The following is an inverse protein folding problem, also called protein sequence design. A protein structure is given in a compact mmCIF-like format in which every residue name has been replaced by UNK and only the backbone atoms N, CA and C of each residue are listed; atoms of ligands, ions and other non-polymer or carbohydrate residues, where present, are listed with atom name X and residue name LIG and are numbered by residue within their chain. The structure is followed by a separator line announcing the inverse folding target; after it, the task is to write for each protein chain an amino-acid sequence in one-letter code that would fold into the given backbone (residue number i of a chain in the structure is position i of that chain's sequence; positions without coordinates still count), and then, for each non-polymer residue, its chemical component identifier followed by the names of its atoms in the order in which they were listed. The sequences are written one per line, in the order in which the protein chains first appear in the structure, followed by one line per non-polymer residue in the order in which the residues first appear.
data_IF_823302273368
#
_entry.id   IF_823302273368
#
_cell.length_a   1.000
_cell.length_b   1.000
_cell.length_c   1.000
_cell.angle_alpha   90.00
_cell.angle_beta   90.00
_cell.angle_gamma   90.00
#
_symmetry.space_group_name_H-M   'P 1'
#
loop_
_entity.id
_entity.type
_entity.pdbx_description
1 polymer ?
#
# COMPACT_ATOMS: atom_id res chain seq x y z
N UNK A 1 -50.07 -34.20 -43.72
CA UNK A 1 -49.02 -34.25 -44.38
C UNK A 1 -48.68 -32.84 -45.34
N UNK A 2 -47.45 -32.29 -44.89
CA UNK A 2 -46.54 -31.33 -46.04
C UNK A 2 -45.97 -30.66 -44.77
N UNK A 3 -44.74 -30.69 -45.50
CA UNK A 3 -43.55 -29.33 -45.17
C UNK A 3 -43.40 -28.59 -45.41
N UNK A 4 -42.54 -27.38 -45.04
CA UNK A 4 -41.95 -26.59 -46.04
C UNK A 4 -41.38 -26.28 -45.16
N UNK A 5 -39.84 -25.97 -45.50
CA UNK A 5 -38.43 -25.80 -44.49
C UNK A 5 -38.26 -24.27 -44.96
N UNK A 6 -38.12 -23.60 -44.00
CA UNK A 6 -37.37 -22.12 -43.89
C UNK A 6 -36.21 -21.93 -43.89
N UNK A 7 -35.69 -21.83 -44.35
CA UNK A 7 -33.57 -21.54 -44.22
C UNK A 7 -33.07 -20.56 -44.15
N UNK A 8 -32.30 -20.45 -42.95
CA UNK A 8 -31.55 -19.58 -42.01
C UNK A 8 -30.12 -20.18 -42.51
N UNK A 9 -30.28 -18.62 -43.49
CA UNK A 9 -28.37 -18.28 -43.53
C UNK A 9 -27.62 -17.95 -42.54
N UNK A 10 -26.55 -18.69 -41.96
CA UNK A 10 -25.68 -18.65 -41.03
C UNK A 10 -24.57 -17.70 -41.03
N UNK A 11 -24.37 -16.69 -40.93
CA UNK A 11 -22.80 -15.78 -41.25
C UNK A 11 -21.99 -15.95 -40.45
N UNK A 12 -21.09 -16.74 -40.15
CA UNK A 12 -19.61 -17.22 -39.39
C UNK A 12 -19.08 -16.11 -39.48
N UNK A 13 -18.79 -15.09 -38.31
CA UNK A 13 -18.25 -13.91 -38.34
C UNK A 13 -17.19 -14.80 -37.15
N UNK A 14 -15.51 -14.75 -37.94
CA UNK A 14 -14.37 -15.36 -37.31
C UNK A 14 -13.58 -14.34 -36.19
N UNK A 15 -14.17 -14.47 -35.27
CA UNK A 15 -13.42 -13.75 -34.01
C UNK A 15 -11.99 -14.29 -33.80
N UNK A 16 -10.91 -13.50 -34.14
CA UNK A 16 -9.66 -13.75 -34.41
C UNK A 16 -9.15 -13.33 -33.02
N UNK A 17 -9.19 -14.60 -31.80
CA UNK A 17 -8.88 -14.41 -30.44
C UNK A 17 -7.50 -14.28 -29.98
N UNK A 18 -7.36 -12.85 -29.89
CA UNK A 18 -6.20 -12.53 -29.10
C UNK A 18 -5.94 -13.28 -27.95
N UNK A 19 -5.05 -14.52 -27.72
CA UNK A 19 -4.58 -15.18 -26.52
C UNK A 19 -3.59 -14.24 -26.10
N UNK A 20 -3.94 -13.47 -25.14
CA UNK A 20 -2.89 -12.88 -24.46
C UNK A 20 -2.42 -13.90 -22.98
N UNK A 21 -1.79 -14.73 -23.21
CA UNK A 21 -1.20 -15.71 -21.93
C UNK A 21 -0.81 -14.79 -20.75
N UNK A 22 -1.35 -14.42 -20.18
CA UNK A 22 -0.97 -13.52 -18.80
C UNK A 22 -1.15 -14.04 -17.75
N UNK A 23 -0.69 -15.30 -17.50
CA UNK A 23 -0.29 -15.80 -15.90
C UNK A 23 0.62 -14.60 -15.39
N UNK A 24 0.47 -13.94 -15.03
CA UNK A 24 0.72 -12.76 -13.87
C UNK A 24 0.20 -12.98 -13.08
N UNK A 25 1.03 -13.93 -12.20
CA UNK A 25 0.50 -13.90 -10.53
C UNK A 25 1.46 -12.63 -9.50
N UNK A 26 1.46 -11.51 -10.59
CA UNK A 26 1.56 -10.03 -9.85
C UNK A 26 0.61 -8.88 -9.97
N UNK A 27 0.23 -8.22 -9.07
CA UNK A 27 -0.91 -7.27 -9.26
C UNK A 27 -0.25 -5.82 -10.08
N UNK A 28 -1.49 -5.17 -11.20
CA UNK A 28 -0.87 -4.30 -11.44
C UNK A 28 -0.69 -2.89 -11.25
N UNK A 29 -0.13 -2.14 -11.98
CA UNK A 29 0.08 -0.65 -10.84
C UNK A 29 -1.18 -0.32 -10.86
N UNK A 30 -2.39 -0.28 -11.78
CA UNK A 30 -3.08 0.39 -11.94
C UNK A 30 -4.06 -0.18 -10.34
N UNK A 31 -4.57 -1.77 -10.20
CA UNK A 31 -5.05 -2.08 -9.07
C UNK A 31 -4.61 -1.85 -7.73
N UNK A 32 -3.31 -1.36 -7.47
CA UNK A 32 -2.55 -0.83 -5.99
C UNK A 32 -2.91 0.64 -6.17
N UNK A 33 -2.91 1.27 -7.35
CA UNK A 33 -3.04 2.95 -7.35
C UNK A 33 -4.34 3.24 -7.03
N UNK A 34 -5.46 2.10 -7.87
CA UNK A 34 -6.98 2.34 -7.43
C UNK A 34 -6.74 1.95 -5.56
N UNK A 35 -6.32 0.95 -5.05
CA UNK A 35 -6.58 1.06 -3.51
C UNK A 35 -6.22 2.56 -3.18
N UNK A 36 -5.01 3.08 -3.37
CA UNK A 36 -4.24 4.12 -3.04
C UNK A 36 -5.05 5.30 -2.60
N UNK A 37 -5.61 5.17 -3.91
CA UNK A 37 -6.54 6.83 -4.43
C UNK A 37 -7.70 6.46 -3.50
N UNK A 38 -8.49 4.88 -3.08
CA UNK A 38 -10.09 4.81 -2.51
C UNK A 38 -9.93 5.43 -1.36
N UNK A 39 -8.42 5.50 -0.31
CA UNK A 39 -8.15 5.97 0.59
C UNK A 39 -8.62 7.24 0.91
N UNK A 40 -7.90 8.36 -0.02
CA UNK A 40 -8.52 9.71 0.13
C UNK A 40 -9.83 10.13 -0.24
N UNK A 41 -10.46 9.16 -1.21
CA UNK A 41 -11.77 9.17 -2.12
C UNK A 41 -13.21 8.60 -0.70
N UNK A 42 -12.36 8.14 0.22
CA UNK A 42 -12.99 7.17 1.14
C UNK A 42 -12.97 8.48 2.47
N UNK A 43 -11.92 9.04 2.70
CA UNK A 43 -12.18 10.36 3.37
C UNK A 43 -11.44 10.15 4.78
N UNK A 44 -10.61 8.78 4.50
CA UNK A 44 -9.25 8.32 5.35
C UNK A 44 -7.69 8.64 5.66
N UNK A 45 -8.08 9.75 4.64
CA UNK A 45 -6.56 10.58 4.54
C UNK A 45 -6.92 12.39 4.12
N UNK A 46 -6.12 13.21 4.80
CA UNK A 46 -5.19 12.93 5.47
C UNK A 46 -4.67 12.75 6.97
N UNK A 47 -6.37 12.34 7.45
CA UNK A 47 -6.62 12.19 8.64
C UNK A 47 -7.50 10.75 8.57
N UNK A 48 -7.34 9.95 9.46
CA UNK A 48 -6.54 9.22 10.20
C UNK A 48 -4.79 9.15 9.81
N UNK A 49 -5.08 8.71 8.28
CA UNK A 49 -3.82 8.07 7.88
C UNK A 49 -3.08 9.18 6.93
N UNK A 50 -1.76 9.77 7.17
CA UNK A 50 -1.00 10.65 6.27
C UNK A 50 -0.93 10.15 5.29
N UNK A 51 -1.42 10.88 4.34
CA UNK A 51 -1.33 9.95 2.72
C UNK A 51 0.43 10.01 2.34
N UNK A 52 1.05 10.51 2.70
CA UNK A 52 2.51 10.28 2.76
C UNK A 52 2.81 8.78 3.62
N UNK A 53 2.40 7.97 4.35
CA UNK A 53 2.09 6.90 4.49
C UNK A 53 2.31 5.43 3.83
N UNK A 54 1.06 5.97 2.71
CA UNK A 54 0.57 5.40 1.72
C UNK A 54 1.62 5.11 0.62
N UNK A 55 2.54 3.94 0.46
CA UNK A 55 2.96 3.56 -0.95
C UNK A 55 2.39 2.50 -1.32
N UNK A 56 1.07 1.82 -1.23
CA UNK A 56 0.64 0.30 -1.84
C UNK A 56 1.31 -0.65 -3.34
N UNK A 57 1.75 -1.46 -1.97
CA UNK A 57 2.55 -2.19 -3.23
C UNK A 57 2.15 -3.42 -3.74
N UNK A 58 1.19 -4.05 -2.47
CA UNK A 58 0.41 -5.85 -2.93
C UNK A 58 -0.90 -5.21 -2.51
N UNK A 59 -1.94 -6.40 -2.60
CA UNK A 59 -3.34 -6.57 -2.80
C UNK A 59 -3.77 -6.92 -1.75
N UNK A 60 -3.95 -6.44 -0.49
CA UNK A 60 -4.69 -7.38 0.66
C UNK A 60 -6.09 -7.77 0.52
N UNK A 61 -6.20 -9.25 0.46
CA UNK A 61 -7.52 -9.94 0.88
C UNK A 61 -7.52 -9.97 2.45
N UNK A 62 -9.06 -9.67 3.07
CA UNK A 62 -9.41 -9.75 4.20
C UNK A 62 -10.51 -11.00 4.27
N UNK A 63 -10.47 -11.66 5.30
CA UNK A 63 -11.64 -12.63 5.18
C UNK A 63 -12.55 -12.89 6.36
N UNK A 64 -13.44 -12.39 7.40
CA UNK A 64 -13.98 -12.51 8.49
C UNK A 64 -14.50 -14.28 8.78
N UNK A 65 -13.55 -15.02 9.30
CA UNK A 65 -14.16 -16.57 9.29
C UNK A 65 -15.09 -16.70 7.95
N UNK A 66 -16.29 -16.68 7.61
CA UNK A 66 -16.26 -17.53 6.11
C UNK A 66 -16.79 -16.30 5.17
N UNK A 67 -17.06 -15.26 5.93
CA UNK A 67 -17.19 -13.75 4.82
C UNK A 67 -15.99 -13.58 4.70
N UNK A 68 -15.84 -13.29 2.86
CA UNK A 68 -14.54 -12.70 2.17
C UNK A 68 -15.12 -11.21 1.94
N UNK A 69 -14.14 -10.19 2.13
CA UNK A 69 -14.29 -9.06 1.32
C UNK A 69 -14.02 -9.04 0.52
N UNK A 70 -14.90 -8.19 -1.22
CA UNK A 70 -14.56 -9.02 -2.19
C UNK A 70 -14.25 -7.20 -2.93
N UNK A 71 -14.69 -6.62 -2.43
CA UNK A 71 -14.67 -4.83 -2.65
C UNK A 71 -14.26 -4.01 -1.34
N UNK A 72 -13.14 -3.15 -2.09
CA UNK A 72 -12.87 -1.76 -0.93
C UNK A 72 -14.08 -0.95 -0.58
N UNK A 73 -14.23 -0.94 0.68
CA UNK A 73 -15.87 -0.13 0.91
C UNK A 73 -16.81 -1.15 1.31
N UNK A 74 -17.27 -2.32 0.88
CA UNK A 74 -18.19 -3.66 1.32
C UNK A 74 -18.88 -3.34 2.46
N UNK A 75 -20.13 -2.78 2.61
CA UNK A 75 -20.79 -2.99 3.89
C UNK A 75 -21.08 -4.30 4.19
N UNK A 76 -20.35 -4.53 5.55
CA UNK A 76 -20.73 -5.81 6.32
C UNK A 76 -21.63 -5.56 7.38
N UNK A 77 -22.61 -6.87 8.12
CA UNK A 77 -22.99 -6.33 8.71
C UNK A 77 -22.13 -6.91 10.38
N UNK A 78 -22.86 -6.40 12.26
CA UNK A 78 -22.18 -6.86 12.70
C UNK A 78 -21.82 -8.53 13.28
N UNK A 79 -23.02 -9.30 12.21
CA UNK A 79 -22.79 -9.90 12.54
C UNK A 79 -21.64 -11.03 11.70
N UNK A 80 -21.49 -10.58 10.53
CA UNK A 80 -20.52 -10.92 9.75
C UNK A 80 -19.12 -10.90 10.27
N UNK A 81 -18.68 -10.06 10.94
CA UNK A 81 -17.57 -9.82 11.87
C UNK A 81 -17.43 -10.04 13.29
N UNK A 82 -18.08 -10.98 13.68
CA UNK A 82 -17.80 -11.33 14.87
C UNK A 82 -16.26 -12.30 15.14
N UNK A 83 -16.57 -13.04 13.94
CA UNK A 83 -14.99 -13.83 14.19
C UNK A 83 -13.35 -12.73 13.26
N UNK A 84 -13.04 -13.08 14.49
CA UNK A 84 -11.17 -12.12 13.97
C UNK A 84 -11.04 -12.38 12.27
N UNK A 85 -10.34 -11.33 11.54
CA UNK A 85 -10.32 -11.34 9.96
C UNK A 85 -8.94 -12.39 10.27
N UNK A 86 -8.56 -12.88 9.01
CA UNK A 86 -7.53 -13.28 8.17
C UNK A 86 -6.88 -12.78 7.25
N UNK A 87 -5.62 -12.31 7.09
CA UNK A 87 -5.32 -11.37 6.35
C UNK A 87 -3.86 -11.73 4.95
N UNK A 88 -4.33 -11.76 4.16
CA UNK A 88 -3.41 -12.01 2.85
C UNK A 88 -3.11 -11.36 1.78
N UNK A 89 -2.11 -11.23 1.68
CA UNK A 89 -0.96 -10.60 0.64
C UNK A 89 -1.77 -11.42 -0.96
N UNK A 90 -2.26 -11.09 -1.99
CA UNK A 90 -2.75 -11.95 -2.90
C UNK A 90 -1.63 -11.92 -4.42
N UNK A 91 -1.02 -10.71 -4.52
CA UNK A 91 -0.11 -10.20 -5.11
C UNK A 91 0.53 -9.35 -5.16
N UNK A 92 1.70 -9.25 -5.41
CA UNK A 92 2.22 -7.61 -5.52
C UNK A 92 3.10 -6.99 -6.92
N UNK A 93 3.13 -6.06 -7.01
CA UNK A 93 3.76 -5.24 -7.86
C UNK A 93 5.20 -6.17 -8.73
N UNK A 94 5.73 -5.97 -9.85
CA UNK A 94 6.34 -6.22 -10.18
C UNK A 94 7.90 -5.27 -9.75
N UNK A 95 7.69 -4.29 -9.01
CA UNK A 95 8.81 -3.00 -8.16
C UNK A 95 8.89 -4.36 -6.90
N UNK A 96 7.35 -4.33 -6.06
CA UNK A 96 7.65 -5.06 -4.91
C UNK A 96 8.51 -6.41 -4.73
N UNK A 97 7.74 -7.30 -5.30
CA UNK A 97 8.48 -8.48 -5.64
C UNK A 97 10.21 -8.46 -6.13
N UNK A 98 11.01 -7.31 -7.23
CA UNK A 98 12.06 -7.54 -7.25
C UNK A 98 13.08 -6.66 -6.20
N UNK A 99 12.12 -5.46 -5.22
CA UNK A 99 12.67 -5.44 -3.87
C UNK A 99 12.75 -5.97 -2.53
N UNK A 100 11.57 -7.11 -2.87
CA UNK A 100 11.39 -8.21 -1.50
C UNK A 100 10.69 -7.48 -0.33
N UNK A 101 9.86 -6.44 -1.02
CA UNK A 101 8.86 -5.64 -0.17
C UNK A 101 8.11 -7.27 0.67
N UNK A 102 7.71 -8.27 -0.06
CA UNK A 102 6.86 -8.95 0.69
C UNK A 102 7.56 -10.38 0.69
N UNK A 103 9.03 -10.46 0.80
CA UNK A 103 9.98 -11.41 1.22
C UNK A 103 9.76 -12.07 2.33
N UNK A 104 10.35 -13.60 2.74
CA UNK A 104 10.56 -14.16 3.48
C UNK A 104 11.37 -13.66 5.09
N UNK A 105 12.08 -12.70 4.82
CA UNK A 105 12.92 -11.92 5.52
C UNK A 105 11.97 -11.22 6.73
N UNK A 106 11.16 -10.49 5.89
CA UNK A 106 9.99 -9.32 6.00
C UNK A 106 8.97 -9.15 6.91
N UNK A 107 8.90 -8.21 7.90
CA UNK A 107 7.98 -7.94 8.98
C UNK A 107 6.74 -7.28 8.93
N UNK A 108 5.60 -7.30 9.07
CA UNK A 108 4.45 -6.45 9.03
C UNK A 108 4.48 -6.27 10.46
N UNK A 109 3.39 -4.74 11.03
CA UNK A 109 2.16 -4.44 11.88
C UNK A 109 1.29 -4.53 11.04
N UNK A 110 0.19 -5.37 11.32
CA UNK A 110 -1.21 -5.15 11.15
C UNK A 110 -2.56 -4.52 11.26
N UNK A 111 -3.06 -3.77 11.24
CA UNK A 111 -4.00 -2.89 12.21
C UNK A 111 -5.23 -2.87 11.38
N UNK A 112 -6.84 -3.20 12.49
CA UNK A 112 -7.84 -3.38 11.76
C UNK A 112 -8.32 -1.92 12.88
N UNK A 113 -8.80 -0.64 12.49
CA UNK A 113 -8.80 0.01 12.86
C UNK A 113 -10.27 1.22 12.56
N UNK A 114 -10.99 1.63 13.28
CA UNK A 114 -12.18 2.46 13.18
C UNK A 114 -11.61 3.49 12.91
N UNK A 115 -12.10 4.38 12.08
CA UNK A 115 -11.70 5.88 11.88
C UNK A 115 -12.70 6.50 12.37
N UNK A 116 -14.10 5.73 12.05
CA UNK A 116 -15.39 6.56 12.63
C UNK A 116 -16.22 7.20 11.22
N UNK A 117 -16.97 7.23 11.14
CA UNK A 117 -18.10 7.90 10.23
C UNK A 117 -17.53 9.01 9.36
N UNK A 118 -17.71 8.52 7.69
CA UNK A 118 -17.32 9.80 6.79
C UNK A 118 -17.71 11.43 6.76
N UNK A 119 -16.76 12.35 6.70
CA UNK A 119 -16.72 13.39 6.83
C UNK A 119 -16.97 14.12 8.81
N UNK A 120 -17.36 13.14 9.76
CA UNK A 120 -17.10 13.87 10.97
C UNK A 120 -15.80 12.96 11.39
N UNK A 121 -14.37 12.75 10.84
CA UNK A 121 -13.66 12.56 11.22
C UNK A 121 -12.52 13.71 11.25
N UNK A 122 -12.29 14.04 12.44
CA UNK A 122 -10.74 15.16 12.62
C UNK A 122 -10.13 14.88 12.83
N UNK A 123 -9.63 13.69 13.96
CA UNK A 123 -8.90 13.35 14.94
C UNK A 123 -7.96 12.18 14.68
N UNK A 124 -6.56 12.50 14.98
CA UNK A 124 -5.40 11.14 14.05
C UNK A 124 -6.17 9.78 15.45
N UNK A 125 -6.38 10.31 16.45
CA UNK A 125 -6.74 9.04 17.40
C UNK A 125 -8.28 8.23 16.06
N UNK A 126 -7.88 6.99 16.40
CA UNK A 126 -8.73 6.12 15.88
C UNK A 126 -9.17 4.74 16.69
N UNK A 127 -10.28 3.88 16.90
CA UNK A 127 -10.68 3.15 17.74
C UNK A 127 -10.18 1.83 17.34
N UNK A 128 -9.43 1.20 18.07
CA UNK A 128 -8.66 0.18 17.05
C UNK A 128 -9.41 -1.17 17.56
N UNK A 129 -9.49 -1.98 16.71
CA UNK A 129 -10.00 -3.41 16.64
C UNK A 129 -9.13 -4.58 16.73
N UNK A 130 -7.95 -4.27 16.71
CA UNK A 130 -7.21 -5.41 16.54
C UNK A 130 -5.60 -4.70 16.19
N UNK A 131 -4.45 -5.19 16.19
CA UNK A 131 -3.12 -4.19 15.93
C UNK A 131 -2.22 -5.66 16.59
N UNK A 132 -1.77 -6.35 15.63
CA UNK A 132 -0.93 -7.47 15.88
C UNK A 132 0.48 -6.75 15.11
N UNK A 133 1.66 -7.02 15.45
CA UNK A 133 3.43 -7.14 15.32
C UNK A 133 4.18 -8.05 14.96
N UNK A 134 4.73 -8.18 13.85
CA UNK A 134 6.42 -9.34 13.96
C UNK A 134 5.14 -10.25 13.04
N UNK A 135 4.18 -9.85 12.11
CA UNK A 135 3.79 -10.55 10.83
C UNK A 135 4.53 -11.14 9.78
N UNK A 136 5.17 -12.28 9.38
CA UNK A 136 5.37 -12.39 8.47
C UNK A 136 4.65 -13.31 7.53
N UNK A 137 4.94 -13.21 6.20
CA UNK A 137 4.43 -13.97 5.02
C UNK A 137 4.61 -15.25 5.01
N UNK A 138 3.41 -16.45 5.19
CA UNK A 138 3.79 -17.41 4.93
C UNK A 138 3.38 -18.65 3.77
N UNK A 139 3.78 -19.43 3.59
CA UNK A 139 2.99 -20.25 2.41
C UNK A 139 3.50 -19.66 1.15
N UNK A 140 3.19 -20.18 0.04
CA UNK A 140 2.98 -19.73 -1.31
C UNK A 140 1.89 -19.23 -1.49
N UNK A 141 0.67 -19.09 -0.57
CA UNK A 141 -0.68 -18.59 -0.80
C UNK A 141 -0.33 -16.88 -0.28
N UNK A 142 0.50 -16.68 0.73
CA UNK A 142 0.56 -15.19 0.94
C UNK A 142 0.03 -14.95 1.91
N UNK A 143 -0.40 -15.63 3.06
CA UNK A 143 -1.05 -15.50 4.61
C UNK A 143 -0.29 -14.84 5.64
N UNK A 144 -0.64 -13.97 6.01
CA UNK A 144 0.13 -12.90 7.04
C UNK A 144 -0.23 -13.74 8.11
N UNK A 145 0.49 -14.17 8.72
CA UNK A 145 0.98 -14.97 10.27
C UNK A 145 1.33 -14.05 11.46
N UNK A 146 0.73 -13.87 12.41
CA UNK A 146 1.05 -13.33 13.63
C UNK A 146 1.99 -14.33 14.15
N UNK A 147 3.34 -13.92 14.83
CA UNK A 147 4.64 -14.39 15.05
C UNK A 147 4.36 -14.01 16.86
N UNK A 148 3.78 -13.13 17.01
CA UNK A 148 3.85 -12.84 18.39
C UNK A 148 2.59 -12.36 18.85
N UNK A 149 1.81 -12.63 20.07
CA UNK A 149 0.90 -11.93 20.77
C UNK A 149 0.31 -10.67 20.27
N UNK A 150 -0.84 -10.19 20.14
CA UNK A 150 -1.25 -8.82 19.37
C UNK A 150 -1.12 -7.67 20.82
N UNK A 151 -0.94 -6.46 20.41
CA UNK A 151 -1.08 -5.45 21.13
C UNK A 151 -2.62 -5.17 21.50
N UNK A 152 -3.14 -5.21 20.19
CA UNK A 152 -4.79 -4.90 20.88
C UNK A 152 -5.27 -6.26 20.43
N UNK A 153 -5.89 -7.12 20.85
CA UNK A 153 -6.71 -8.54 20.61
C UNK A 153 -7.85 -7.95 19.88
N UNK A 154 -8.34 -8.97 19.06
CA UNK A 154 -9.92 -8.78 18.24
C UNK A 154 -10.88 -8.46 18.95
N UNK A 155 -11.40 -7.49 18.88
CA UNK A 155 -12.87 -7.26 19.46
C UNK A 155 -13.90 -7.00 17.85
N UNK A 156 -14.79 -7.09 18.14
CA UNK A 156 -16.04 -7.88 17.04
C UNK A 156 -16.49 -6.29 16.93
N UNK A 157 -16.57 -5.30 15.77
CA UNK A 157 -17.14 -3.88 15.63
C UNK A 157 -18.78 -3.68 16.22
N UNK A 158 -18.63 -2.53 16.79
CA UNK A 158 -20.37 -2.52 16.98
C UNK A 158 -20.45 -0.97 17.04
N UNK A 159 -20.79 -0.29 16.06
CA UNK A 159 -20.36 1.10 16.13
C UNK A 159 -22.20 1.65 16.86
N UNK A 160 -21.99 3.11 17.08
CA UNK A 160 -23.13 3.41 18.06
C UNK A 160 -24.84 3.29 17.01
N UNK A 161 -25.75 3.06 17.42
CA UNK A 161 -26.79 3.09 16.72
C UNK A 161 -27.48 4.53 16.04
N UNK A 162 -27.97 3.95 14.79
CA UNK A 162 -27.75 5.58 13.76
C UNK A 162 -26.90 6.49 13.77
N UNK A 163 -25.52 6.09 13.74
CA UNK A 163 -24.55 6.91 13.95
C UNK A 163 -24.46 7.37 12.54
N UNK A 164 -24.70 6.29 11.84
CA UNK A 164 -23.72 6.06 10.48
C UNK A 164 -22.86 5.03 9.63
N UNK A 165 -22.42 4.85 9.12
CA UNK A 165 -21.66 3.84 8.50
C UNK A 165 -20.01 4.17 8.99
N UNK A 166 -19.39 3.56 9.51
CA UNK A 166 -18.03 3.50 10.12
C UNK A 166 -17.22 2.69 9.51
N UNK A 167 -16.13 3.70 9.07
CA UNK A 167 -15.15 3.14 8.50
C UNK A 167 -14.12 1.99 9.10
N UNK A 168 -13.91 1.19 8.37
CA UNK A 168 -13.06 0.28 9.36
C UNK A 168 -11.64 0.00 8.39
N UNK A 169 -10.27 0.75 8.25
CA UNK A 169 -9.53 0.11 7.80
C UNK A 169 -8.53 -0.68 8.43
N UNK A 170 -8.37 -1.63 7.56
CA UNK A 170 -6.93 -3.00 7.58
C UNK A 170 -5.72 -2.46 6.95
N UNK A 171 -4.89 -2.25 7.62
CA UNK A 171 -3.42 -1.31 7.13
C UNK A 171 -2.24 -2.51 7.02
N UNK A 172 -1.67 -2.84 6.42
CA UNK A 172 -0.49 -3.51 6.21
C UNK A 172 0.73 -2.41 6.70
N UNK A 173 1.28 -2.57 7.58
CA UNK A 173 2.54 -1.31 7.57
C UNK A 173 3.84 -2.24 7.78
N UNK A 174 4.87 -1.98 6.90
CA UNK A 174 6.45 -2.54 6.73
C UNK A 174 7.07 -2.00 8.14
N UNK A 175 7.89 -3.02 8.87
CA UNK A 175 8.52 -3.17 10.27
C UNK A 175 9.87 -3.09 9.45
N UNK A 176 10.90 -2.14 10.31
CA UNK A 176 12.42 -2.34 9.56
C UNK A 176 12.89 -3.19 10.74
N UNK A 177 14.31 -3.82 10.42
CA UNK A 177 14.75 -5.12 10.83
C UNK A 177 15.11 -4.48 12.45
N UNK A 178 15.20 -3.60 13.28
CA UNK A 178 15.35 -3.60 14.39
C UNK A 178 14.30 -2.82 14.92
N UNK A 179 13.00 -3.22 14.51
CA UNK A 179 11.26 -2.73 14.84
C UNK A 179 10.85 -3.54 16.15
N UNK A 180 10.69 -2.48 17.33
CA UNK A 180 10.50 -2.20 18.82
C UNK A 180 9.27 -1.84 18.64
N UNK A 181 8.04 -2.41 19.23
CA UNK A 181 6.88 -1.85 19.52
C UNK A 181 6.29 -1.20 20.64
N UNK A 182 5.87 -0.07 20.63
CA UNK A 182 5.62 0.92 21.72
C UNK A 182 4.78 0.12 23.50
N UNK A 183 5.23 0.41 24.35
CA UNK A 183 4.86 0.03 25.34
C UNK A 183 3.30 -0.19 25.62
N UNK A 184 2.69 0.90 25.24
CA UNK A 184 0.90 0.96 24.80
C UNK A 184 0.57 0.90 23.78
N UNK A 185 -0.61 -0.08 23.20
CA UNK A 185 -1.36 -0.50 23.96
C UNK A 185 -0.38 -1.70 24.78
N UNK A 186 -0.93 -2.24 25.99
CA UNK A 186 -0.35 -3.23 26.47
C UNK A 186 -0.20 -4.67 25.41
N UNK A 187 0.41 -5.81 25.93
CA UNK A 187 0.12 -7.14 24.88
C UNK A 187 -1.26 -7.73 25.16
N UNK A 188 -2.04 -8.06 24.22
CA UNK A 188 -3.61 -8.59 24.57
C UNK A 188 -4.45 -7.62 25.22
N UNK A 189 -3.83 -6.20 24.96
CA UNK A 189 -5.17 -5.47 25.54
C UNK A 189 -6.63 -5.45 24.48
N UNK A 190 -7.85 -4.88 25.19
CA UNK A 190 -8.87 -4.70 24.68
C UNK A 190 -9.01 -3.69 24.01
N UNK A 191 -9.72 -3.76 23.02
CA UNK A 191 -10.19 -2.64 21.66
C UNK A 191 -10.03 -1.66 22.59
N UNK A 192 -9.88 -0.47 22.01
CA UNK A 192 -9.62 1.17 22.63
C UNK A 192 -9.13 2.46 21.80
N UNK A 193 -9.07 3.48 22.01
CA UNK A 193 -8.59 4.75 21.35
C UNK A 193 -7.17 4.13 21.25
N UNK A 194 -6.67 4.85 20.30
CA UNK A 194 -5.43 4.42 19.82
C UNK A 194 -5.37 5.88 18.85
N UNK A 195 -4.20 6.60 19.75
CA UNK A 195 -2.98 7.94 19.03
C UNK A 195 -2.69 7.28 17.95
N UNK A 196 -2.65 6.93 16.52
CA UNK A 196 -2.43 6.23 15.47
C UNK A 196 -0.53 7.14 15.31
N UNK A 197 -0.57 8.22 15.21
CA UNK A 197 0.12 8.99 14.69
C UNK A 197 1.45 8.65 15.96
N UNK A 198 1.07 8.52 17.07
CA UNK A 198 2.03 8.60 18.31
C UNK A 198 2.59 6.94 18.03
N UNK A 199 1.73 5.99 18.11
CA UNK A 199 1.92 4.51 17.56
C UNK A 199 2.48 4.39 16.30
N UNK A 200 3.05 5.52 15.33
CA UNK A 200 3.65 5.01 14.14
C UNK A 200 4.65 5.70 14.51
N UNK A 201 5.17 6.88 15.77
CA UNK A 201 6.28 7.73 15.84
C UNK A 201 7.06 6.76 16.43
N UNK A 202 6.17 6.76 17.56
CA UNK A 202 7.28 6.27 19.33
C UNK A 202 7.41 4.62 18.55
N UNK A 203 7.28 3.90 17.70
CA UNK A 203 8.05 1.98 17.15
C UNK A 203 9.40 2.49 16.77
N UNK A 204 9.94 2.30 18.12
CA UNK A 204 11.73 2.49 18.30
C UNK A 204 11.89 1.78 17.05
N UNK A 205 13.23 1.50 16.24
CA UNK A 205 13.83 1.21 14.84
C UNK A 205 12.63 1.46 13.57
N UNK A 206 11.32 1.98 13.88
CA UNK A 206 10.45 2.40 13.31
C UNK A 206 9.32 1.40 12.68
N UNK A 207 8.10 1.83 12.44
CA UNK A 207 7.28 1.63 11.26
C UNK A 207 7.61 2.48 9.91
N UNK A 208 7.78 1.34 8.30
CA UNK A 208 7.78 2.06 7.02
C UNK A 208 6.27 2.11 6.15
N UNK A 209 6.26 2.18 5.28
CA UNK A 209 5.25 2.77 4.50
C UNK A 209 4.16 1.60 4.88
N UNK A 210 2.53 1.77 4.41
CA UNK A 210 1.52 1.30 4.41
C UNK A 210 1.88 0.45 3.55
N UNK A 211 2.00 -0.73 3.00
CA UNK A 211 2.44 -1.39 1.40
C UNK A 211 1.14 -2.50 0.86
N UNK A 212 0.19 -2.57 1.69
CA UNK A 212 -1.03 -3.03 1.41
C UNK A 212 -2.15 -2.68 2.55
N UNK A 213 -3.36 -2.83 2.38
CA UNK A 213 -4.43 -2.13 2.75
C UNK A 213 -5.89 -2.29 1.85
N UNK A 214 -6.98 -2.38 2.94
CA UNK A 214 -7.90 -2.19 2.88
C UNK A 214 -9.13 -1.86 3.36
N UNK A 215 -10.10 -1.20 3.49
CA UNK A 215 -11.64 -1.33 4.30
C UNK A 215 -12.80 -1.93 4.03
N UNK A 216 -13.85 -1.86 5.08
CA UNK A 216 -14.54 -2.17 4.86
C UNK A 216 -15.59 -1.01 5.94
N UNK A 217 -17.24 -1.23 5.48
CA UNK A 217 -18.11 -0.03 6.43
C UNK A 217 -18.97 -1.02 7.13
N UNK A 218 -19.70 -0.57 8.32
CA UNK A 218 -20.01 -1.15 9.07
C UNK A 218 -21.44 0.04 9.82
N UNK A 219 -22.65 -0.28 10.05
CA UNK A 219 -23.35 0.30 10.31
C UNK A 219 -24.33 -0.38 11.25
N UNK A 220 -25.25 -0.02 12.02
CA UNK A 220 -25.81 -0.14 13.39
C UNK A 220 -27.19 0.24 13.13
N UNK A 221 -28.64 -0.03 12.73
CA UNK A 221 -29.68 0.42 12.19
C UNK A 221 -29.72 1.52 10.78
N UNK A 222 -29.74 2.72 10.87
CA UNK A 222 -29.81 3.64 9.68
C UNK A 222 -29.54 5.02 10.51
N UNK A 223 -28.11 5.31 9.96
CA UNK A 223 -27.89 6.88 10.30
C UNK A 223 -28.22 8.02 9.38
N UNK A 224 -28.06 9.09 9.59
CA UNK A 224 -27.78 10.34 8.57
C UNK A 224 -26.65 9.93 7.69
N UNK A 225 -25.64 9.29 6.97
CA UNK A 225 -24.49 9.62 6.79
C UNK A 225 -24.37 10.50 5.70
N UNK A 226 -22.68 11.40 5.90
CA UNK A 226 -22.61 12.16 5.14
C UNK A 226 -21.85 11.74 3.68
N UNK A 227 -22.62 11.85 2.89
CA UNK A 227 -22.28 11.96 0.95
C UNK A 227 -20.47 12.45 0.79
N UNK A 228 -19.31 11.62 2.02
CA UNK A 228 -18.56 12.42 1.45
C UNK A 228 -17.54 11.39 0.69
N UNK A 229 -18.25 9.95 1.13
CA UNK A 229 -17.04 9.03 -0.13
C UNK A 229 -17.31 9.69 -1.57
N UNK A 230 -15.91 9.90 -2.16
CA UNK A 230 -16.32 10.04 -3.71
C UNK A 230 -15.69 8.64 -4.70
N UNK A 231 -16.49 8.96 -5.62
CA UNK A 231 -16.09 7.86 -6.15
C UNK A 231 -14.38 8.24 -6.97
N UNK A 232 -13.65 7.53 -6.65
CA UNK A 232 -12.05 7.18 -7.51
C UNK A 232 -11.66 7.76 -9.34
N UNK A 233 -11.51 8.59 -9.77
CA UNK A 233 -11.28 8.87 -10.92
C UNK A 233 -10.44 8.18 -11.51
N UNK A 234 -10.60 7.91 -12.70
CA UNK A 234 -10.00 6.79 -13.56
C UNK A 234 -8.53 7.41 -13.81
N UNK A 235 -8.56 8.22 -14.64
CA UNK A 235 -7.63 9.20 -14.90
C UNK A 235 -6.46 9.51 -13.73
N UNK A 236 -6.96 9.70 -12.54
CA UNK A 236 -5.32 9.43 -11.71
C UNK A 236 -5.48 8.34 -11.14
N UNK A 237 -6.18 7.04 -11.38
CA UNK A 237 -5.70 5.86 -11.21
C UNK A 237 -4.82 5.63 -12.66
N UNK A 238 -4.91 6.17 -13.19
CA UNK A 238 -3.72 5.99 -14.81
C UNK A 238 -2.55 6.49 -14.15
N UNK A 239 -2.78 8.08 -13.86
CA UNK A 239 -1.56 9.27 -13.73
C UNK A 239 -0.60 8.25 -12.35
N UNK A 240 -1.31 7.61 -11.02
CA UNK A 240 -0.73 7.21 -10.40
C UNK A 240 0.23 5.78 -10.70
N UNK A 241 -0.56 5.21 -11.39
CA UNK A 241 -0.46 4.14 -11.93
C UNK A 241 1.11 4.45 -12.71
N UNK A 242 1.13 4.78 -13.55
CA UNK A 242 2.32 5.64 -14.24
C UNK A 242 3.53 5.90 -13.21
N UNK A 243 3.29 6.64 -12.30
CA UNK A 243 4.35 7.60 -11.48
C UNK A 243 5.11 6.15 -10.60
N UNK A 244 4.12 4.80 -10.49
CA UNK A 244 4.73 3.89 -9.69
C UNK A 244 5.44 3.44 -10.86
N UNK A 245 5.33 2.83 -12.10
CA UNK A 245 5.73 2.24 -12.94
C UNK A 245 7.14 2.66 -13.09
N UNK A 246 6.86 3.86 -13.53
CA UNK A 246 7.87 4.83 -13.78
C UNK A 246 9.40 5.19 -12.77
N UNK A 247 8.50 5.10 -11.31
CA UNK A 247 9.91 4.97 -10.19
C UNK A 247 10.48 3.57 -9.98
N UNK A 248 9.78 2.59 -10.10
CA UNK A 248 10.16 1.72 -10.57
C UNK A 248 11.27 1.26 -11.63
N UNK A 249 10.99 1.51 -12.72
CA UNK A 249 11.98 2.15 -13.80
C UNK A 249 13.49 2.44 -13.71
N UNK A 250 13.13 3.70 -12.59
CA UNK A 250 14.57 4.08 -12.45
C UNK A 250 15.69 3.90 -11.33
N UNK A 251 14.95 2.86 -10.59
CA UNK A 251 16.03 1.95 -9.25
C UNK A 251 16.47 0.93 -10.21
N UNK A 252 16.23 0.48 -11.01
CA UNK A 252 16.40 -0.54 -11.88
C UNK A 252 17.60 -0.06 -13.00
N UNK A 253 17.95 0.96 -13.09
CA UNK A 253 18.99 1.56 -13.95
C UNK A 253 20.45 1.85 -13.64
N UNK A 254 20.28 1.84 -12.02
CA UNK A 254 21.62 2.88 -11.04
C UNK A 254 22.41 1.57 -10.71
N UNK A 255 22.31 0.13 -11.55
CA UNK A 255 23.21 -0.63 -11.07
C UNK A 255 23.85 -0.90 -12.06
N UNK A 256 24.34 -0.47 -13.53
CA UNK A 256 25.09 -0.61 -14.59
C UNK A 256 26.10 0.27 -14.82
N UNK A 257 27.17 0.44 -13.47
CA UNK A 257 28.20 1.24 -13.83
C UNK A 257 29.11 0.99 -13.18
N UNK A 258 30.44 0.22 -13.39
CA UNK A 258 31.08 -0.34 -12.56
C UNK A 258 32.08 -2.16 -12.83
N UNK A 259 32.26 -2.57 -14.19
CA UNK A 259 33.90 -3.55 -13.68
C UNK A 259 34.50 -2.96 -15.32
N UNK A 260 35.55 -2.26 -15.21
CA UNK A 260 36.35 -2.27 -15.87
C UNK A 260 37.87 -3.15 -15.72
N UNK A 261 37.60 -4.54 -16.28
CA UNK A 261 38.78 -5.04 -15.67
C UNK A 261 40.25 -4.61 -15.93
N UNK A 262 40.84 -5.26 -15.19
CA UNK A 262 42.12 -4.71 -14.68
C UNK A 262 43.08 -5.92 -14.50
N UNK A 263 43.61 -6.70 -15.45
CA UNK A 263 44.21 -7.77 -15.49
C UNK A 263 45.73 -7.57 -14.50
N UNK A 264 46.17 -8.85 -13.35
CA UNK A 264 47.72 -8.56 -13.15
C UNK A 264 48.17 -8.96 -13.73
N UNK A 265 49.32 -8.02 -14.16
CA UNK A 265 50.52 -8.81 -14.51
C UNK A 265 51.75 -7.68 -13.39
N UNK A 266 53.05 -8.29 -13.02
CA UNK A 266 53.71 -7.78 -11.73
C UNK A 266 55.16 -7.17 -12.41
N UNK A 267 55.95 -6.27 -11.93
CA UNK A 267 57.24 -6.09 -11.36
C UNK A 267 57.67 -5.26 -10.40
N UNK A 268 58.78 -5.15 -10.08
CA UNK A 268 59.49 -4.44 -9.14
C UNK A 268 59.69 -2.84 -9.35
N UNK A 269 59.78 -2.01 -8.19
CA UNK A 269 60.58 -0.96 -8.09
C UNK A 269 61.09 -0.05 -9.05
N UNK A 270 61.63 1.10 -8.78
CA UNK A 270 62.65 2.53 -8.92
C UNK A 270 62.28 3.76 -9.23
N UNK A 271 61.73 4.62 -8.63
CA UNK A 271 62.52 5.83 -8.90
C UNK A 271 62.41 6.79 -10.55
N UNK A 272 61.90 7.68 -9.96
CA UNK A 272 62.01 9.20 -10.41
C UNK A 272 62.00 9.52 -12.18
N UNK A 273 61.15 10.84 -11.64
CA UNK A 273 61.59 12.09 -12.71
C UNK A 273 61.16 12.20 -14.19
N UNK A 274 60.35 13.04 -13.96
CA UNK A 274 60.14 14.07 -15.10
C UNK A 274 59.40 14.28 -16.53
N UNK A 275 58.66 15.77 -16.17
CA UNK A 275 58.56 16.57 -17.46
C UNK A 275 57.34 16.27 -18.12
N UNK A 276 56.39 17.47 -19.01
CA UNK A 276 55.93 17.52 -20.22
C UNK A 276 54.30 17.25 -19.85
N UNK A 277 53.05 18.15 -20.17
CA UNK A 277 53.31 19.47 -20.07
C UNK A 277 51.69 19.69 -20.75
N UNK A 278 51.03 21.12 -20.02
CA UNK A 278 50.77 22.52 -20.32
C UNK A 278 48.46 22.12 -21.17
N UNK A 279 47.31 22.31 -20.58
CA UNK A 279 46.22 23.13 -20.80
C UNK A 279 45.25 22.40 -20.03
N UNK A 280 44.31 22.94 -19.81
CA UNK A 280 43.95 24.14 -20.11
C UNK A 280 42.43 24.84 -19.13
N UNK A 281 42.16 26.20 -19.39
CA UNK A 281 41.43 26.82 -18.34
C UNK A 281 39.74 26.12 -18.89
N UNK A 282 38.95 26.64 -17.45
CA UNK A 282 37.63 26.37 -17.51
C UNK A 282 36.72 26.78 -16.56
N UNK A 283 36.97 27.96 -16.19
CA UNK A 283 36.01 28.82 -14.59
C UNK A 283 34.72 29.22 -15.67
N UNK A 284 33.63 28.88 -14.91
CA UNK A 284 32.30 29.73 -15.15
C UNK A 284 31.67 29.50 -14.10
N UNK A 285 30.57 30.23 -12.83
CA UNK A 285 30.53 30.95 -12.82
C UNK A 285 28.95 31.63 -13.00
N UNK A 286 28.55 32.08 -12.00
CA UNK A 286 26.80 32.50 -11.80
C UNK A 286 25.43 31.87 -12.13
N UNK A 287 24.85 32.24 -11.39
CA UNK A 287 24.07 33.06 -10.70
C UNK A 287 22.92 33.00 -10.08
N UNK A 288 22.71 33.24 -8.83
CA UNK A 288 21.60 33.27 -8.44
C UNK A 288 20.64 34.35 -8.81
N UNK A 289 19.30 33.90 -8.66
CA UNK A 289 18.27 35.57 -8.97
C UNK A 289 16.84 34.85 -7.61
N UNK A 290 16.76 35.50 -6.93
CA UNK A 290 15.72 35.47 -5.98
C UNK A 290 15.04 36.94 -6.05
N UNK A 291 13.64 37.48 -6.50
CA UNK A 291 13.43 38.95 -6.36
C UNK A 291 12.23 38.34 -5.42
N UNK A 292 12.10 39.34 -5.29
CA UNK A 292 10.89 40.14 -3.53
C UNK A 292 10.38 41.33 -4.41
N UNK A 293 9.56 41.59 -4.23
CA UNK A 293 8.71 42.48 -4.47
C UNK A 293 7.51 42.86 -3.09
N UNK A 294 7.29 43.93 -2.47
CA UNK A 294 6.68 44.11 -1.48
C UNK A 294 5.52 45.35 -1.80
N UNK A 295 4.58 44.94 -0.89
CA UNK A 295 3.30 46.14 -0.70
C UNK A 295 3.51 47.86 -0.67
N UNK A 296 2.30 48.55 -1.11
CA UNK A 296 2.08 49.62 -0.42
C UNK A 296 0.36 49.88 -1.08
N UNK A 297 -0.61 49.88 -0.28
CA UNK A 297 -1.27 50.84 -0.39
C UNK A 297 -2.84 50.16 0.84
#
# INVERSE_FOLDING_TARGET
MAFSKTSLLATALLAVGSTVSAQSSSASYDQVAQIQLTFPAADLTPVPVPASWLDIQGVLNVTFGDVNVSNLGDMLTVAQVQTAPSFRISSQTPAASSASVFGSSKRFTVAFLDAGVAGKNTSTEVFCHYLGNNFTISGSDGQLQNETAARVAYGAPLPATNDGPHRYMQLVFEQFDNFTAPSTPAANAAIQDLELQDYYNNANGGLGKIVAASYIQIEVGQGTAPSSTSAVSQASVTALAASKSSAAGSKSASSSAGTATSTTSATKNAAMSRMGGVSVAGIIAMGSAALVGAAML
#
